data_IF_940379751765
#
_entry.id   IF_940379751765
#
_cell.length_a   1.000
_cell.length_b   1.000
_cell.length_c   1.000
_cell.angle_alpha   90.00
_cell.angle_beta   90.00
_cell.angle_gamma   90.00
#
_symmetry.space_group_name_H-M   'P 1'
#
loop_
_entity.id
_entity.type
_entity.pdbx_description
1 polymer ?
#
# COMPACT_ATOMS: atom_id res chain seq x y z
N UNK A 1 11.71 -27.61 -0.65
CA UNK A 1 11.58 -25.66 -0.35
C UNK A 1 13.13 -25.77 -1.04
N UNK A 2 12.75 -24.47 -1.85
CA UNK A 2 13.89 -24.13 -3.04
C UNK A 2 14.61 -23.18 -2.26
N UNK A 3 15.58 -23.39 -1.83
CA UNK A 3 16.91 -22.11 -1.13
C UNK A 3 16.92 -20.73 -2.36
N UNK A 4 16.98 -21.12 -3.26
CA UNK A 4 17.56 -19.87 -4.14
C UNK A 4 16.41 -19.45 -4.17
N UNK A 5 15.54 -19.28 -3.84
CA UNK A 5 14.31 -18.27 -3.95
C UNK A 5 14.39 -17.21 -2.40
N UNK A 6 14.97 -17.68 -1.68
CA UNK A 6 15.11 -17.25 -0.21
C UNK A 6 16.33 -16.68 0.12
N UNK A 7 17.15 -16.46 -0.66
CA UNK A 7 18.68 -15.90 -0.40
C UNK A 7 18.53 -14.62 0.15
N UNK A 8 17.51 -13.90 0.01
CA UNK A 8 17.80 -12.56 1.25
C UNK A 8 17.78 -13.38 2.84
N UNK A 9 16.57 -13.70 2.76
CA UNK A 9 16.95 -13.97 4.14
C UNK A 9 17.54 -15.08 4.53
N UNK A 10 17.81 -16.13 3.86
CA UNK A 10 19.18 -17.33 4.56
C UNK A 10 20.18 -16.53 4.43
N UNK A 11 20.33 -15.34 4.14
CA UNK A 11 22.17 -14.74 4.09
C UNK A 11 21.70 -13.72 5.56
N UNK A 12 22.74 -13.01 5.91
CA UNK A 12 23.12 -12.17 7.68
C UNK A 12 23.17 -10.70 6.80
N UNK A 13 22.33 -10.59 5.54
CA UNK A 13 22.64 -9.15 4.47
C UNK A 13 23.84 -9.58 3.20
N UNK A 14 25.01 -9.17 3.26
CA UNK A 14 25.72 -9.34 2.51
C UNK A 14 26.51 -10.30 2.51
N UNK A 15 26.57 -11.49 3.46
CA UNK A 15 27.14 -12.50 3.59
C UNK A 15 26.23 -13.64 3.59
N UNK A 16 26.85 -14.25 2.37
CA UNK A 16 25.85 -15.70 2.00
C UNK A 16 25.97 -16.93 3.40
N UNK A 17 25.13 -17.35 3.92
CA UNK A 17 25.30 -18.66 5.16
C UNK A 17 25.18 -20.29 4.47
N UNK A 18 26.00 -21.00 4.70
CA UNK A 18 25.94 -22.07 4.84
C UNK A 18 24.53 -22.87 5.38
N UNK A 19 23.43 -22.90 4.46
CA UNK A 19 22.31 -23.76 5.70
C UNK A 19 22.97 -25.28 5.73
N UNK A 20 23.33 -25.64 6.97
CA UNK A 20 23.25 -26.70 7.73
C UNK A 20 21.46 -27.11 7.88
N UNK A 21 21.45 -28.53 8.01
CA UNK A 21 20.20 -29.47 8.61
C UNK A 21 19.47 -28.58 9.96
N UNK A 22 20.40 -28.04 10.72
CA UNK A 22 19.74 -27.46 11.79
C UNK A 22 18.72 -25.99 11.48
N UNK A 23 19.31 -25.05 10.35
CA UNK A 23 18.50 -23.96 9.77
C UNK A 23 17.56 -24.68 9.29
N UNK A 24 17.92 -25.44 8.42
CA UNK A 24 16.91 -26.23 7.45
C UNK A 24 15.34 -26.45 8.58
N UNK A 25 15.50 -27.47 9.62
CA UNK A 25 14.17 -27.60 10.69
C UNK A 25 14.03 -26.41 10.84
N UNK A 26 14.48 -24.93 11.10
CA UNK A 26 14.34 -23.67 11.94
C UNK A 26 13.15 -23.39 10.70
N UNK A 27 13.58 -23.34 9.43
CA UNK A 27 12.77 -23.57 8.27
C UNK A 27 11.63 -23.64 8.34
N UNK A 28 11.14 -25.14 8.54
CA UNK A 28 9.90 -25.82 8.70
C UNK A 28 9.26 -25.38 9.45
N UNK A 29 9.80 -24.68 10.76
CA UNK A 29 8.46 -23.86 11.14
C UNK A 29 7.74 -22.78 10.48
N UNK A 30 8.10 -22.71 9.41
CA UNK A 30 7.25 -21.32 9.37
C UNK A 30 6.40 -22.51 7.95
N UNK A 31 5.55 -21.74 7.02
CA UNK A 31 4.60 -22.25 5.75
C UNK A 31 5.25 -21.76 4.80
N UNK A 32 6.02 -22.27 3.65
CA UNK A 32 6.55 -21.92 2.56
C UNK A 32 6.32 -20.75 2.36
N UNK A 33 5.02 -20.36 1.67
CA UNK A 33 4.48 -19.07 1.58
C UNK A 33 4.99 -17.57 2.32
N UNK A 34 4.96 -18.03 3.82
CA UNK A 34 5.65 -16.73 4.70
C UNK A 34 7.07 -17.09 4.62
N UNK A 35 8.29 -17.90 4.61
CA UNK A 35 8.87 -17.60 4.42
C UNK A 35 9.45 -16.71 2.86
N UNK A 36 8.86 -16.97 1.96
CA UNK A 36 8.63 -16.15 0.57
C UNK A 36 8.86 -14.38 1.02
N UNK A 37 7.39 -14.45 2.01
CA UNK A 37 6.93 -13.11 2.09
C UNK A 37 7.77 -12.84 3.27
N UNK A 38 8.55 -13.01 3.61
CA UNK A 38 9.51 -13.00 4.35
C UNK A 38 11.24 -12.51 3.76
N UNK A 39 11.66 -13.62 3.03
CA UNK A 39 12.49 -12.94 1.66
C UNK A 39 12.13 -11.44 1.14
N UNK A 40 10.74 -11.56 0.39
CA UNK A 40 10.71 -9.87 0.16
C UNK A 40 10.84 -9.01 1.28
N UNK A 41 10.77 -9.04 2.01
CA UNK A 41 10.48 -7.94 3.27
C UNK A 41 12.23 -7.37 3.56
N UNK A 42 13.01 -8.82 3.54
CA UNK A 42 14.46 -8.62 3.57
C UNK A 42 14.89 -7.81 2.08
N UNK A 43 14.62 -8.51 1.44
CA UNK A 43 14.94 -7.69 0.34
C UNK A 43 14.42 -5.87 0.24
N UNK A 44 13.70 -5.51 0.87
CA UNK A 44 13.22 -4.22 0.31
C UNK A 44 13.75 -3.45 1.57
N UNK A 45 13.96 -4.23 2.86
CA UNK A 45 14.72 -3.28 3.63
C UNK A 45 16.18 -3.31 3.69
N UNK A 46 17.16 -4.65 2.88
CA UNK A 46 18.57 -4.24 1.95
C UNK A 46 18.55 -3.20 0.67
N UNK A 47 17.44 -3.14 0.16
CA UNK A 47 16.79 -1.88 -0.95
C UNK A 47 17.15 -0.83 -0.25
N UNK A 48 16.63 -0.15 1.03
CA UNK A 48 16.49 0.64 1.96
C UNK A 48 18.05 0.80 2.30
N UNK A 49 18.58 0.12 2.44
CA UNK A 49 20.26 0.34 3.11
C UNK A 49 20.98 0.54 2.08
N UNK A 50 21.00 0.16 0.69
CA UNK A 50 22.00 0.08 -0.63
C UNK A 50 21.58 1.83 -0.66
N UNK A 51 20.40 2.43 -0.64
CA UNK A 51 19.99 3.66 -1.10
C UNK A 51 20.09 4.77 -0.32
N UNK A 52 19.98 4.08 1.34
CA UNK A 52 20.90 5.44 2.11
C UNK A 52 22.25 5.24 2.41
N UNK A 53 22.98 4.99 1.75
CA UNK A 53 24.47 4.77 1.77
C UNK A 53 25.08 3.94 2.57
N UNK A 54 24.29 2.71 2.79
CA UNK A 54 24.84 1.56 3.77
C UNK A 54 24.71 0.50 2.27
N UNK A 55 25.83 0.68 1.48
CA UNK A 55 25.82 -0.82 0.55
C UNK A 55 26.31 -2.37 0.75
N UNK A 56 26.77 -2.08 1.92
CA UNK A 56 27.46 -3.56 2.66
C UNK A 56 26.64 -3.66 4.49
N UNK A 57 25.21 -3.95 4.65
CA UNK A 57 24.51 -3.77 5.20
C UNK A 57 24.82 -5.52 6.04
N UNK A 58 24.71 -5.98 7.23
CA UNK A 58 25.02 -6.81 7.77
C UNK A 58 24.37 -6.91 8.96
N UNK A 59 23.74 -7.91 9.65
CA UNK A 59 22.71 -7.65 10.77
C UNK A 59 23.57 -7.67 12.04
N UNK A 60 22.99 -7.28 13.34
CA UNK A 60 21.87 -6.72 13.65
C UNK A 60 21.34 -5.46 12.89
N UNK A 61 20.07 -5.72 12.78
CA UNK A 61 19.50 -3.82 12.24
C UNK A 61 19.29 -3.10 13.66
N UNK A 62 19.40 -2.20 14.17
CA UNK A 62 19.08 -1.06 14.88
C UNK A 62 18.07 -1.03 15.18
N UNK A 63 17.59 -0.38 16.26
CA UNK A 63 16.81 0.22 16.45
C UNK A 63 15.97 1.50 15.34
N UNK A 64 17.32 2.48 15.21
CA UNK A 64 17.31 3.81 14.32
C UNK A 64 17.24 3.07 12.90
N UNK A 65 17.84 1.87 12.22
CA UNK A 65 17.57 1.38 10.99
C UNK A 65 16.03 0.97 10.62
N UNK A 66 15.13 0.64 11.40
CA UNK A 66 13.78 -0.06 11.52
C UNK A 66 12.76 1.99 11.24
N UNK A 67 13.28 2.31 12.36
CA UNK A 67 12.99 3.32 12.23
C UNK A 67 12.75 4.33 10.97
N UNK A 68 14.13 4.66 10.12
CA UNK A 68 14.28 5.23 9.05
C UNK A 68 13.87 4.61 7.84
N UNK A 69 13.11 2.85 7.76
CA UNK A 69 12.73 2.09 7.11
C UNK A 69 11.56 2.44 7.04
N UNK A 70 11.15 2.59 7.95
CA UNK A 70 9.31 3.00 8.16
C UNK A 70 9.54 3.91 7.49
N UNK A 71 9.96 5.24 7.63
CA UNK A 71 9.63 6.46 7.06
C UNK A 71 9.87 6.54 5.18
N UNK A 72 11.50 5.56 5.11
CA UNK A 72 11.41 5.75 3.63
C UNK A 72 10.53 4.61 3.36
N UNK A 73 9.94 3.97 3.33
CA UNK A 73 8.89 2.65 2.63
C UNK A 73 7.66 3.18 2.58
N UNK A 74 7.39 3.47 3.84
CA UNK A 74 5.67 4.09 4.02
C UNK A 74 5.28 5.53 3.30
N UNK A 75 4.13 4.78 3.36
CA UNK A 75 2.96 6.18 2.40
C UNK A 75 3.09 7.14 3.41
N UNK A 76 3.45 8.56 3.03
CA UNK A 76 3.83 10.07 4.09
C UNK A 76 3.26 10.90 2.56
N UNK A 77 3.30 12.14 3.52
CA UNK A 77 2.46 13.37 2.49
C UNK A 77 3.23 13.65 1.39
N UNK A 78 4.88 13.27 1.47
CA UNK A 78 6.04 13.67 0.46
C UNK A 78 5.99 12.27 -0.69
N UNK A 79 5.76 11.00 -0.41
CA UNK A 79 5.76 9.94 -0.78
C UNK A 79 4.65 9.64 -1.02
N UNK A 80 3.69 9.17 -2.20
CA UNK A 80 2.59 8.68 -2.62
C UNK A 80 2.64 7.44 -3.45
N UNK A 81 3.05 7.69 -4.43
CA UNK A 81 3.27 5.90 -5.73
C UNK A 81 3.78 4.90 -5.50
N UNK A 82 4.67 5.41 -5.00
CA UNK A 82 6.03 4.02 -4.91
C UNK A 82 6.00 3.67 -3.47
N UNK A 83 5.04 4.47 -2.54
CA UNK A 83 4.74 3.59 -1.23
C UNK A 83 3.96 2.46 -1.24
N UNK A 84 4.83 1.80 0.14
CA UNK A 84 3.84 0.69 0.45
C UNK A 84 3.03 0.99 1.52
N UNK A 85 1.85 0.44 1.16
CA UNK A 85 0.71 0.62 2.56
C UNK A 85 1.24 -0.04 3.85
N UNK A 86 0.84 0.86 4.89
CA UNK A 86 0.85 0.49 6.60
C UNK A 86 0.88 -0.96 6.58
N UNK A 87 -0.21 -1.93 6.10
CA UNK A 87 -0.15 -3.24 6.70
C UNK A 87 1.25 -4.17 6.13
N UNK A 88 1.57 -3.54 4.32
CA UNK A 88 2.61 -4.06 4.18
C UNK A 88 3.91 -3.99 4.70
N UNK A 89 3.73 -2.79 5.25
CA UNK A 89 5.44 -2.23 6.21
C UNK A 89 5.34 -3.23 7.28
N UNK A 90 4.12 -3.47 7.94
CA UNK A 90 3.58 -4.30 8.89
C UNK A 90 4.37 -5.87 8.82
N UNK A 91 4.28 -6.53 7.32
CA UNK A 91 4.44 -7.78 7.53
C UNK A 91 5.87 -7.43 7.39
N UNK A 92 6.95 -6.21 6.77
CA UNK A 92 8.02 -6.46 6.66
C UNK A 92 8.78 -6.32 7.93
N UNK A 93 8.55 -5.83 8.81
CA UNK A 93 8.87 -5.52 10.36
C UNK A 93 8.20 -6.93 10.94
N UNK A 94 7.59 -7.58 10.40
CA UNK A 94 7.37 -9.07 11.34
C UNK A 94 8.79 -10.17 10.13
N UNK A 95 8.76 -9.27 8.93
CA UNK A 95 10.10 -10.37 8.37
C UNK A 95 11.28 -10.12 8.43
N UNK A 96 11.50 -9.28 9.18
CA UNK A 96 12.97 -8.57 10.00
C UNK A 96 13.06 -8.79 11.00
N UNK A 97 11.88 -9.07 11.93
CA UNK A 97 11.87 -9.74 13.33
C UNK A 97 12.08 -10.94 13.05
N UNK A 98 11.87 -11.92 12.18
CA UNK A 98 11.85 -13.47 11.65
C UNK A 98 13.71 -13.71 11.29
N UNK A 99 14.00 -12.56 10.53
CA UNK A 99 15.49 -12.70 10.12
C UNK A 99 16.40 -12.74 11.06
N UNK A 100 15.99 -11.87 12.25
CA UNK A 100 16.89 -11.21 13.39
C UNK A 100 17.43 -12.99 14.08
N UNK A 101 15.55 -13.60 14.43
CA UNK A 101 15.48 -14.86 15.19
C UNK A 101 15.97 -15.91 14.49
N UNK A 102 16.27 -15.99 13.21
CA UNK A 102 16.80 -17.11 12.23
C UNK A 102 18.02 -17.21 12.48
N UNK A 103 18.96 -15.70 12.41
CA UNK A 103 20.30 -15.52 12.84
C UNK A 103 20.77 -15.97 13.71
N UNK A 104 20.07 -15.69 14.85
CA UNK A 104 19.97 -15.94 16.39
C UNK A 104 20.56 -14.50 17.22
N UNK A 105 20.11 -13.22 16.52
CA UNK A 105 19.98 -12.05 17.00
C UNK A 105 19.00 -11.63 17.99
N UNK A 106 19.29 -10.52 18.60
CA UNK A 106 18.17 -10.10 19.40
C UNK A 106 17.35 -9.08 18.68
N UNK A 107 16.22 -8.93 18.39
CA UNK A 107 15.65 -8.13 17.43
C UNK A 107 15.25 -6.61 18.54
N UNK A 108 15.60 -5.18 18.15
CA UNK A 108 15.33 -3.93 18.79
C UNK A 108 14.09 -3.47 19.47
N UNK A 109 14.22 -3.38 20.31
CA UNK A 109 12.66 -3.21 21.24
C UNK A 109 12.53 -1.31 21.60
N UNK A 110 13.60 -0.73 21.68
CA UNK A 110 13.45 0.09 21.71
C UNK A 110 12.44 1.92 21.16
N UNK A 111 12.51 1.82 20.18
CA UNK A 111 11.83 2.32 19.35
C UNK A 111 10.35 1.97 18.62
N UNK A 112 10.37 0.92 19.50
CA UNK A 112 8.84 0.25 18.85
C UNK A 112 7.36 1.21 19.13
N UNK A 113 7.52 1.97 20.54
CA UNK A 113 6.64 2.98 20.52
C UNK A 113 6.21 3.64 18.96
N UNK A 114 7.30 4.24 18.97
CA UNK A 114 7.72 5.56 18.00
C UNK A 114 7.26 4.51 16.31
N UNK A 115 7.87 3.43 15.95
CA UNK A 115 7.54 2.67 14.60
C UNK A 115 5.83 2.58 14.79
N UNK A 116 5.80 2.41 15.92
CA UNK A 116 4.11 1.90 15.68
C UNK A 116 3.26 3.42 15.52
N UNK A 117 3.57 4.46 16.22
CA UNK A 117 3.40 5.73 15.68
C UNK A 117 3.12 6.40 14.05
N UNK A 118 4.54 5.99 13.63
CA UNK A 118 4.48 6.13 12.41
C UNK A 118 3.44 4.53 11.46
N UNK A 119 3.99 4.19 11.77
CA UNK A 119 2.16 2.96 11.00
C UNK A 119 1.29 3.45 11.14
N UNK A 120 0.51 4.11 12.09
CA UNK A 120 -0.78 4.65 12.24
C UNK A 120 -0.81 5.89 11.63
N UNK A 121 0.40 7.06 11.06
CA UNK A 121 0.47 7.46 10.02
C UNK A 121 0.01 7.31 8.87
N UNK A 122 0.74 6.37 8.85
CA UNK A 122 0.78 5.64 7.56
C UNK A 122 -0.95 4.76 7.01
N UNK A 123 -1.36 4.40 7.83
CA UNK A 123 -2.68 4.32 7.85
C UNK A 123 -3.35 4.97 7.35
N UNK A 124 -3.09 6.09 8.19
CA UNK A 124 -4.56 7.33 7.74
C UNK A 124 -4.57 7.96 6.77
N UNK A 125 -2.89 7.78 5.96
CA UNK A 125 -2.79 8.18 4.58
C UNK A 125 -2.95 7.26 3.54
N UNK A 126 -3.26 6.12 4.00
CA UNK A 126 -3.39 4.87 3.16
C UNK A 126 -4.72 5.01 2.84
N UNK A 127 -6.02 5.31 4.25
CA UNK A 127 -7.03 5.84 3.70
C UNK A 127 -7.63 6.84 2.97
N UNK A 128 -6.78 7.82 3.19
CA UNK A 128 -6.91 9.26 2.59
C UNK A 128 -6.95 8.85 1.21
N UNK A 129 -5.92 7.93 0.77
CA UNK A 129 -5.08 7.40 -1.03
C UNK A 129 -6.47 6.89 -1.36
N UNK A 130 -7.27 5.62 -0.22
CA UNK A 130 -8.22 5.34 -0.77
C UNK A 130 -9.12 5.87 -1.03
N UNK A 131 -9.75 6.49 -0.23
CA UNK A 131 -11.06 7.29 -0.50
C UNK A 131 -10.82 8.47 -2.02
N UNK A 132 -9.33 9.02 -2.17
CA UNK A 132 -9.58 9.74 -3.00
C UNK A 132 -9.55 8.83 -4.48
N UNK A 133 -9.37 7.27 -4.86
CA UNK A 133 -9.49 6.58 -5.82
C UNK A 133 -10.33 6.40 -6.16
N UNK A 134 -11.65 5.81 -5.07
CA UNK A 134 -12.84 5.74 -5.37
C UNK A 134 -13.93 6.78 -5.47
N UNK A 135 -13.53 8.49 -5.43
CA UNK A 135 -14.35 9.76 -5.62
C UNK A 135 -13.85 9.62 -7.09
N UNK A 136 -12.61 9.57 -7.48
CA UNK A 136 -12.45 9.65 -8.87
C UNK A 136 -13.44 8.54 -9.51
N UNK A 137 -13.10 7.75 -9.32
CA UNK A 137 -13.82 6.19 -10.28
C UNK A 137 -15.57 6.17 -10.40
N UNK A 138 -15.77 7.03 -9.09
CA UNK A 138 -17.10 7.48 -9.18
C UNK A 138 -17.93 8.67 -10.33
N UNK A 139 -16.72 9.67 -10.10
CA UNK A 139 -16.83 10.46 -11.22
C UNK A 139 -16.64 10.39 -12.48
N UNK A 140 -15.98 9.05 -13.13
CA UNK A 140 -15.75 9.17 -14.46
C UNK A 140 -16.69 7.89 -14.72
N UNK A 141 -17.15 6.98 -13.93
CA UNK A 141 -18.44 6.36 -14.15
C UNK A 141 -19.42 6.98 -14.33
N UNK A 142 -20.01 7.84 -13.70
CA UNK A 142 -21.22 9.05 -13.64
C UNK A 142 -20.94 9.64 -14.91
N UNK A 143 -19.86 10.51 -15.03
CA UNK A 143 -19.83 11.50 -16.57
C UNK A 143 -19.94 10.40 -17.83
N UNK A 144 -19.44 9.40 -17.50
CA UNK A 144 -19.83 8.53 -18.82
C UNK A 144 -21.24 8.20 -19.13
N UNK A 145 -21.66 8.21 -18.33
CA UNK A 145 -23.71 8.17 -17.78
C UNK A 145 -24.26 9.16 -18.19
N UNK A 146 -23.76 10.29 -18.18
CA UNK A 146 -24.25 11.37 -18.22
C UNK A 146 -23.96 11.98 -19.69
N UNK A 147 -22.96 11.29 -20.43
CA UNK A 147 -22.33 11.22 -21.81
C UNK A 147 -22.85 10.42 -22.56
N UNK A 148 -23.41 9.31 -22.08
CA UNK A 148 -23.54 8.18 -22.72
C UNK A 148 -25.41 8.57 -23.15
N UNK A 149 -26.19 9.01 -21.98
CA UNK A 149 -27.10 9.10 -22.24
C UNK A 149 -27.85 10.28 -23.17
N UNK A 150 -27.23 11.48 -23.72
CA UNK A 150 -27.62 11.96 -25.00
C UNK A 150 -27.09 11.00 -26.27
N UNK A 151 -25.70 10.81 -26.20
CA UNK A 151 -25.64 9.81 -27.25
C UNK A 151 -26.41 8.62 -28.08
N UNK A 152 -26.92 8.10 -26.78
CA UNK A 152 -27.92 6.85 -27.46
C UNK A 152 -28.90 7.91 -28.00
N UNK A 153 -29.73 8.96 -27.42
CA UNK A 153 -30.51 9.33 -27.91
C UNK A 153 -30.17 10.15 -29.02
N UNK A 154 -29.06 10.82 -29.53
CA UNK A 154 -29.02 11.23 -30.77
C UNK A 154 -28.72 9.84 -32.03
N UNK A 155 -27.77 8.94 -31.20
CA UNK A 155 -27.86 7.93 -32.24
C UNK A 155 -29.42 6.99 -32.71
N UNK A 156 -30.42 7.04 -31.90
CA UNK A 156 -31.76 6.88 -32.25
C UNK A 156 -32.49 7.98 -33.09
N UNK A 157 -32.10 8.78 -33.25
CA UNK A 157 -32.30 10.33 -33.72
C UNK A 157 -32.28 10.00 -35.19
N UNK A 158 -31.03 9.35 -35.72
CA UNK A 158 -30.32 9.67 -36.53
C UNK A 158 -30.71 8.88 -38.00
N UNK A 159 -32.04 8.34 -37.93
CA UNK A 159 -32.69 7.46 -39.28
C UNK A 159 -34.52 7.98 -39.46
N UNK A 160 -34.65 9.10 -38.60
CA UNK A 160 -35.65 10.14 -39.17
C UNK A 160 -35.29 11.55 -39.72
N UNK A 161 -35.28 12.15 -40.21
CA UNK A 161 -35.52 13.45 -41.35
C UNK A 161 -34.84 14.86 -41.31
N UNK A 162 -35.13 16.23 -41.83
CA UNK A 162 -33.79 16.77 -42.26
C UNK A 162 -33.24 17.93 -41.67
N UNK A 163 -32.32 18.49 -42.08
CA UNK A 163 -31.95 19.85 -41.34
C UNK A 163 -32.90 21.12 -41.65
N UNK A 164 -33.63 21.61 -41.07
CA UNK A 164 -33.58 22.88 -40.88
C UNK A 164 -33.83 23.84 -39.48
N UNK A 165 -32.56 24.22 -39.27
CA UNK A 165 -31.69 25.30 -37.85
C UNK A 165 -33.36 26.36 -37.80
N UNK A 166 -33.61 26.49 -37.04
CA UNK A 166 -34.55 28.10 -36.95
C UNK A 166 -33.55 28.15 -34.94
N UNK A 167 -32.46 28.98 -34.90
CA UNK A 167 -32.36 29.50 -33.80
C UNK A 167 -33.86 30.43 -33.12
N UNK A 168 -34.25 30.25 -31.78
CA UNK A 168 -34.67 31.17 -31.00
C UNK A 168 -35.47 30.83 -29.48
N UNK A 169 -35.21 31.30 -28.76
CA UNK A 169 -35.79 30.94 -27.20
C UNK A 169 -34.85 29.98 -26.59
N UNK A 170 -33.88 30.61 -25.99
CA UNK A 170 -33.71 30.09 -24.25
C UNK A 170 -34.66 31.34 -23.65
N UNK A 171 -35.57 30.77 -22.69
CA UNK A 171 -35.72 31.42 -21.77
C UNK A 171 -36.84 30.63 -20.78
N UNK A 172 -36.56 29.51 -19.99
CA UNK A 172 -37.09 29.35 -18.43
C UNK A 172 -37.24 27.87 -17.78
N UNK A 173 -36.46 27.70 -17.25
CA UNK A 173 -36.20 26.76 -16.31
C UNK A 173 -35.14 27.43 -15.29
N UNK A 174 -34.89 28.15 -14.12
CA UNK A 174 -35.11 28.67 -13.04
C UNK A 174 -35.85 28.43 -11.81
N UNK A 175 -34.67 27.94 -10.97
CA UNK A 175 -35.45 27.63 -9.39
C UNK A 175 -35.79 26.06 -9.14
N UNK A 176 -34.41 26.41 -8.19
CA UNK A 176 -34.90 25.54 -6.51
C UNK A 176 -34.74 23.60 -6.68
N UNK A 177 -33.58 22.97 -6.09
CA UNK A 177 -33.47 22.99 -4.85
C UNK A 177 -32.31 23.12 -3.77
N UNK A 178 -32.42 23.65 -3.06
CA UNK A 178 -31.08 23.89 -1.76
C UNK A 178 -31.62 22.71 -0.78
N UNK A 179 -30.57 22.34 -0.07
CA UNK A 179 -30.39 21.78 1.17
C UNK A 179 -30.58 19.66 1.54
N UNK A 180 -29.65 19.39 1.82
CA UNK A 180 -28.98 19.29 3.10
C UNK A 180 -27.87 18.61 3.50
N UNK A 181 -26.67 18.98 3.83
CA UNK A 181 -25.82 17.85 4.87
C UNK A 181 -26.57 17.31 5.65
N UNK A 182 -26.05 16.23 6.01
CA UNK A 182 -26.68 14.89 6.77
C UNK A 182 -25.33 13.97 6.83
N UNK A 183 -24.67 13.86 7.83
CA UNK A 183 -23.99 12.81 8.63
C UNK A 183 -22.86 12.06 8.27
N UNK A 184 -21.53 12.27 8.51
CA UNK A 184 -20.69 11.10 8.95
C UNK A 184 -21.12 10.15 10.02
N UNK A 185 -21.43 8.90 10.12
CA UNK A 185 -21.28 7.90 10.73
C UNK A 185 -20.61 6.75 10.54
N UNK A 186 -18.88 7.24 11.06
CA UNK A 186 -18.03 5.80 10.60
C UNK A 186 -18.20 5.16 11.82
N UNK A 187 -18.79 3.86 12.16
CA UNK A 187 -18.87 3.23 13.57
C UNK A 187 -17.89 1.92 13.04
N UNK A 188 -16.53 2.13 13.57
CA UNK A 188 -16.07 0.89 14.42
C UNK A 188 -15.80 -0.30 13.69
N UNK A 189 -14.72 -0.43 13.42
CA UNK A 189 -13.86 -1.82 12.76
C UNK A 189 -12.64 -1.88 14.45
N UNK A 190 -13.26 -2.62 15.45
CA UNK A 190 -12.19 -3.73 16.30
C UNK A 190 -12.39 -4.72 16.32
N UNK A 191 -11.92 -5.61 16.22
CA UNK A 191 -10.63 -6.35 16.83
C UNK A 191 -9.94 -7.51 16.38
N UNK A 192 -8.06 -7.93 16.21
CA UNK A 192 -8.18 -8.89 16.09
C UNK A 192 -6.56 -9.11 16.18
N UNK A 193 -6.44 -10.20 17.51
CA UNK A 193 -4.75 -10.64 17.95
C UNK A 193 -3.89 -11.09 16.80
#
# INVERSE_FOLDING_TARGET
MDLSKIQHFTSTGTRQVNINWKLRHLLDAWSWSTVLSYNAGVKKFLKFQSETGNPVFNLPATSQDLYEFCLWAGRTSMRGADAITSVTLTKYLFAIQAWHNFHGFAYPIDLKAQINLILKACAKKDAEFKLRSEKTALHLCQLKKIVDRPRKAWDTLGDKHPRKCTCEKWHDFSVKNTATLGDLSLENNTMFL
#
